data_IF_497025133295
#
_entry.id   IF_497025133295
#
_cell.length_a   1.000
_cell.length_b   1.000
_cell.length_c   1.000
_cell.angle_alpha   90.00
_cell.angle_beta   90.00
_cell.angle_gamma   90.00
#
_symmetry.space_group_name_H-M   'P 1'
#
loop_
_entity.id
_entity.type
_entity.pdbx_description
1 polymer ?
#
# COMPACT_ATOMS: atom_id res chain seq x y z
N UNK A 1 -44.65 -53.88 -14.71
CA UNK A 1 -44.60 -52.88 -14.11
C UNK A 1 -45.00 -52.02 -15.17
N UNK A 2 -46.21 -50.79 -15.09
CA UNK A 2 -46.75 -50.57 -15.73
C UNK A 2 -46.50 -49.49 -16.95
N UNK A 3 -46.82 -48.86 -18.18
CA UNK A 3 -45.89 -48.09 -18.60
C UNK A 3 -45.76 -46.73 -17.82
N UNK A 4 -46.92 -46.10 -16.94
CA UNK A 4 -47.08 -45.32 -15.91
C UNK A 4 -45.94 -45.29 -15.00
N UNK A 5 -44.98 -46.49 -14.73
CA UNK A 5 -44.40 -46.67 -13.53
C UNK A 5 -42.85 -46.53 -14.22
N UNK A 6 -42.92 -46.96 -15.48
CA UNK A 6 -41.61 -46.31 -16.39
C UNK A 6 -41.42 -44.70 -16.69
N UNK A 7 -42.36 -44.31 -16.95
CA UNK A 7 -42.85 -42.82 -17.02
C UNK A 7 -42.54 -41.59 -16.14
N UNK A 8 -43.03 -42.59 -14.86
CA UNK A 8 -42.74 -41.40 -13.68
C UNK A 8 -41.01 -41.87 -12.94
N UNK A 9 -40.64 -43.11 -13.48
CA UNK A 9 -39.33 -43.69 -12.82
C UNK A 9 -38.34 -42.18 -13.76
N UNK A 10 -38.68 -41.95 -15.36
CA UNK A 10 -38.25 -41.05 -16.54
C UNK A 10 -38.20 -39.83 -15.58
N UNK A 11 -39.54 -39.23 -15.40
CA UNK A 11 -39.67 -37.96 -15.04
C UNK A 11 -38.91 -37.55 -13.52
N UNK A 12 -38.94 -38.53 -12.68
CA UNK A 12 -38.06 -38.46 -11.60
C UNK A 12 -36.43 -38.79 -11.61
N UNK A 13 -36.18 -39.62 -12.65
CA UNK A 13 -34.35 -39.08 -13.41
C UNK A 13 -34.18 -38.05 -13.46
N UNK A 14 -35.16 -37.63 -14.12
CA UNK A 14 -35.25 -35.65 -14.91
C UNK A 14 -35.10 -35.04 -13.96
N UNK A 15 -35.94 -35.20 -12.75
CA UNK A 15 -35.87 -33.81 -11.74
C UNK A 15 -34.68 -34.09 -10.75
N UNK A 16 -33.95 -35.47 -10.61
CA UNK A 16 -32.89 -35.88 -10.01
C UNK A 16 -31.85 -34.66 -10.80
N UNK A 17 -31.40 -34.98 -11.82
CA UNK A 17 -30.58 -34.36 -12.89
C UNK A 17 -30.95 -33.11 -12.93
N UNK A 18 -31.92 -32.36 -13.42
CA UNK A 18 -32.06 -31.22 -12.83
C UNK A 18 -31.70 -30.51 -11.96
N UNK A 19 -31.49 -31.23 -10.54
CA UNK A 19 -31.46 -30.51 -9.45
C UNK A 19 -30.15 -30.52 -8.94
N UNK A 20 -29.46 -31.85 -9.36
CA UNK A 20 -27.69 -32.13 -9.43
C UNK A 20 -27.24 -30.78 -10.00
N UNK A 21 -27.81 -30.93 -11.45
CA UNK A 21 -27.09 -29.78 -12.73
C UNK A 21 -27.77 -28.61 -11.65
N UNK A 22 -28.47 -28.27 -11.78
CA UNK A 22 -28.61 -26.45 -10.61
C UNK A 22 -28.00 -26.55 -9.92
N UNK A 23 -27.75 -27.20 -8.62
CA UNK A 23 -26.56 -26.64 -7.44
C UNK A 23 -24.91 -27.13 -8.27
N UNK A 24 -24.98 -27.36 -9.41
CA UNK A 24 -23.43 -27.35 -9.64
C UNK A 24 -23.19 -25.97 -10.54
N UNK A 25 -24.59 -25.93 -11.30
CA UNK A 25 -24.16 -24.03 -11.76
C UNK A 25 -24.36 -23.29 -10.95
N UNK A 26 -24.55 -23.57 -9.85
CA UNK A 26 -24.99 -22.50 -8.50
C UNK A 26 -23.83 -22.04 -7.87
N UNK A 27 -22.90 -23.22 -7.97
CA UNK A 27 -22.07 -23.22 -7.42
C UNK A 27 -21.09 -22.60 -8.03
N UNK A 28 -20.64 -22.34 -9.57
CA UNK A 28 -19.64 -21.62 -10.19
C UNK A 28 -20.29 -20.32 -9.93
N UNK A 29 -20.86 -19.48 -9.97
CA UNK A 29 -21.46 -18.08 -9.19
C UNK A 29 -20.53 -17.35 -8.67
N UNK A 30 -20.39 -17.85 -7.48
CA UNK A 30 -18.63 -17.05 -6.88
C UNK A 30 -17.54 -17.19 -7.48
N UNK A 31 -17.32 -18.67 -8.20
CA UNK A 31 -15.91 -18.02 -9.22
C UNK A 31 -16.18 -17.04 -10.11
N UNK A 32 -17.18 -16.96 -10.91
CA UNK A 32 -17.55 -16.30 -11.89
C UNK A 32 -17.42 -14.32 -11.14
N UNK A 33 -18.01 -14.28 -10.12
CA UNK A 33 -17.76 -13.13 -8.87
C UNK A 33 -16.42 -12.94 -8.72
N UNK A 34 -15.90 -13.88 -8.40
CA UNK A 34 -14.01 -13.60 -8.23
C UNK A 34 -13.16 -13.42 -9.43
N UNK A 35 -13.82 -13.89 -10.46
CA UNK A 35 -13.54 -13.63 -11.72
C UNK A 35 -13.49 -12.31 -12.05
N UNK A 36 -14.67 -11.99 -12.15
CA UNK A 36 -15.12 -10.54 -12.06
C UNK A 36 -14.28 -9.53 -11.81
N UNK A 37 -14.07 -9.57 -10.59
CA UNK A 37 -13.30 -8.75 -9.78
C UNK A 37 -11.93 -9.17 -9.28
N UNK A 38 -11.57 -9.57 -10.57
CA UNK A 38 -9.75 -9.83 -10.59
C UNK A 38 -9.11 -10.30 -8.77
N UNK A 39 -10.08 -10.97 -7.74
CA UNK A 39 -9.70 -11.27 -7.02
C UNK A 39 -8.39 -12.28 -6.93
N UNK A 40 -7.35 -12.20 -5.90
CA UNK A 40 -5.78 -12.67 -6.10
C UNK A 40 -6.13 -14.16 -6.13
N UNK A 41 -6.75 -14.61 -5.54
CA UNK A 41 -7.33 -15.96 -4.97
C UNK A 41 -8.18 -16.72 -5.62
N UNK A 42 -8.42 -16.42 -7.07
CA UNK A 42 -9.52 -17.26 -7.73
C UNK A 42 -9.75 -18.38 -7.68
N UNK A 43 -8.12 -18.91 -7.84
CA UNK A 43 -7.98 -20.70 -8.06
C UNK A 43 -8.16 -21.24 -6.83
N UNK A 44 -8.14 -20.65 -5.33
CA UNK A 44 -8.55 -20.94 -4.13
C UNK A 44 -9.86 -21.01 -4.16
N UNK A 45 -10.70 -20.27 -4.08
CA UNK A 45 -12.35 -19.85 -4.94
C UNK A 45 -12.75 -21.44 -5.59
N UNK A 46 -12.02 -21.73 -6.84
CA UNK A 46 -12.20 -22.56 -7.73
C UNK A 46 -12.23 -23.91 -6.86
N UNK A 47 -10.80 -24.04 -6.53
CA UNK A 47 -10.64 -25.29 -5.50
C UNK A 47 -11.66 -25.46 -4.15
N UNK A 48 -11.80 -24.53 -3.21
CA UNK A 48 -12.61 -24.68 -2.36
C UNK A 48 -13.93 -24.72 -2.71
N UNK A 49 -14.50 -24.53 -3.65
CA UNK A 49 -15.71 -25.18 -4.32
C UNK A 49 -15.68 -26.72 -4.90
N UNK A 50 -14.43 -27.23 -5.34
CA UNK A 50 -14.63 -28.45 -5.53
C UNK A 50 -14.55 -29.15 -4.43
N UNK A 51 -13.59 -29.36 -3.40
CA UNK A 51 -13.44 -29.14 -2.16
C UNK A 51 -14.75 -29.34 -1.03
N UNK A 52 -15.83 -28.33 -1.41
CA UNK A 52 -17.35 -28.43 -1.11
C UNK A 52 -17.96 -29.38 -1.16
N UNK A 53 -18.23 -29.66 -2.54
CA UNK A 53 -18.68 -31.10 -2.63
C UNK A 53 -18.59 -32.34 -1.83
N UNK A 54 -17.37 -32.21 -1.76
CA UNK A 54 -16.91 -33.45 -0.21
C UNK A 54 -17.35 -32.85 1.19
N UNK A 55 -17.55 -31.66 1.30
CA UNK A 55 -18.29 -31.14 2.81
C UNK A 55 -19.78 -31.23 2.96
N UNK A 56 -20.22 -31.77 1.74
CA UNK A 56 -21.64 -31.17 1.38
C UNK A 56 -22.12 -30.05 2.17
N UNK A 57 -21.47 -28.91 0.98
CA UNK A 57 -21.85 -27.97 0.93
C UNK A 57 -21.70 -26.70 2.14
N UNK A 58 -20.74 -27.27 3.20
CA UNK A 58 -21.04 -26.45 4.36
C UNK A 58 -20.14 -25.14 4.58
N UNK A 59 -18.98 -25.45 3.36
CA UNK A 59 -17.88 -24.30 2.90
C UNK A 59 -18.62 -23.26 2.14
N UNK A 60 -19.40 -23.72 1.19
CA UNK A 60 -19.85 -23.12 -0.03
C UNK A 60 -20.50 -21.05 0.49
N UNK A 61 -20.88 -21.35 1.23
CA UNK A 61 -21.88 -19.74 1.49
C UNK A 61 -20.44 -19.43 1.98
N UNK A 62 -19.68 -19.49 3.27
CA UNK A 62 -18.18 -19.07 3.27
C UNK A 62 -17.29 -18.49 2.33
N UNK A 63 -17.04 -19.01 1.23
CA UNK A 63 -16.37 -19.18 -0.17
C UNK A 63 -17.18 -17.77 -0.98
N UNK A 64 -18.29 -17.76 -1.04
CA UNK A 64 -19.15 -16.74 -1.57
C UNK A 64 -19.06 -15.52 -0.77
N UNK A 65 -19.09 -15.37 0.64
CA UNK A 65 -18.94 -14.03 1.25
C UNK A 65 -17.59 -13.50 0.99
N UNK A 66 -16.39 -14.77 0.95
CA UNK A 66 -15.23 -14.29 0.59
C UNK A 66 -14.96 -13.79 -0.68
N UNK A 67 -15.43 -14.15 -1.76
CA UNK A 67 -15.57 -13.74 -2.96
C UNK A 67 -15.49 -12.28 -2.90
N UNK A 68 -17.39 -12.26 -2.44
CA UNK A 68 -17.69 -10.48 -2.50
C UNK A 68 -16.86 -9.86 -1.49
N UNK A 69 -15.93 -9.98 -0.70
CA UNK A 69 -14.91 -9.33 0.56
C UNK A 69 -13.79 -8.56 -0.47
N UNK A 70 -13.97 -8.76 -1.80
CA UNK A 70 -12.39 -8.07 -2.03
C UNK A 70 -13.15 -6.97 -2.78
N UNK A 71 -12.72 -5.76 -2.96
CA UNK A 71 -12.97 -4.85 -4.03
C UNK A 71 -11.40 -4.35 -4.77
N UNK A 72 -11.29 -4.60 -6.53
CA UNK A 72 -10.50 -4.18 -6.69
C UNK A 72 -9.72 -3.03 -6.72
N UNK A 73 -10.77 -1.75 -6.57
CA UNK A 73 -10.18 -0.53 -6.19
C UNK A 73 -9.32 -0.29 -4.52
N UNK A 74 -10.35 -0.78 -3.41
CA UNK A 74 -9.50 -0.73 -2.53
C UNK A 74 -8.33 -1.94 -1.50
N UNK A 75 -8.41 -3.47 -2.67
CA UNK A 75 -8.01 -4.63 -2.37
C UNK A 75 -8.85 -4.93 -0.82
N UNK A 76 -8.38 -5.87 -0.11
CA UNK A 76 -8.90 -6.42 1.33
C UNK A 76 -9.07 -4.92 2.50
N UNK A 77 -10.18 -4.92 3.03
CA UNK A 77 -10.60 -3.83 3.84
C UNK A 77 -9.54 -2.12 3.79
N UNK A 78 -9.61 -2.07 2.08
CA UNK A 78 -8.71 -0.12 2.17
C UNK A 78 -7.11 -0.64 2.27
N UNK A 79 -6.39 -1.67 2.41
CA UNK A 79 -5.35 -1.75 2.78
C UNK A 79 -4.41 -0.91 1.17
N UNK A 80 -5.23 -1.00 0.29
CA UNK A 80 -4.18 -0.29 -1.11
C UNK A 80 -4.38 1.65 -0.55
N UNK A 81 -5.60 2.00 -0.32
CA UNK A 81 -5.62 3.04 0.00
C UNK A 81 -4.76 4.06 1.66
N UNK A 82 -4.35 3.10 2.46
CA UNK A 82 -3.58 2.96 3.66
C UNK A 82 -2.10 2.86 2.87
N UNK A 83 -1.55 2.33 1.96
CA UNK A 83 -0.33 1.72 1.48
C UNK A 83 -0.09 3.63 0.85
N UNK A 84 -1.17 4.01 0.19
CA UNK A 84 -0.81 5.26 -0.49
C UNK A 84 -0.70 6.24 0.09
N UNK A 85 -1.81 6.42 1.73
CA UNK A 85 -1.41 7.45 2.56
C UNK A 85 -0.12 7.29 2.95
N UNK A 86 0.18 6.37 3.59
CA UNK A 86 1.52 5.92 3.76
C UNK A 86 2.59 6.73 3.37
N UNK A 87 3.30 6.46 2.21
CA UNK A 87 3.34 6.59 1.27
C UNK A 87 3.85 8.24 0.90
N UNK A 88 2.23 9.21 0.98
CA UNK A 88 2.47 10.37 0.28
C UNK A 88 3.03 10.72 1.93
N UNK A 89 2.85 10.42 2.99
CA UNK A 89 3.18 10.91 4.44
C UNK A 89 4.51 10.81 4.54
N UNK A 90 5.52 9.75 3.92
CA UNK A 90 6.69 9.78 4.07
C UNK A 90 7.13 10.29 3.35
N UNK A 91 6.73 10.53 2.03
CA UNK A 91 7.37 11.95 1.24
C UNK A 91 7.46 13.13 2.03
N UNK A 92 6.12 13.53 2.25
CA UNK A 92 5.88 14.70 2.81
C UNK A 92 7.19 14.92 4.33
N UNK A 93 7.70 13.54 5.13
CA UNK A 93 8.10 13.59 5.83
C UNK A 93 9.61 13.76 5.47
N UNK A 94 10.06 13.03 4.39
CA UNK A 94 11.16 13.41 3.88
C UNK A 94 11.47 14.94 3.35
N UNK A 95 10.66 15.22 2.86
CA UNK A 95 10.68 16.94 2.55
C UNK A 95 10.75 17.74 3.52
N UNK A 96 10.40 17.85 4.50
CA UNK A 96 10.23 18.78 6.14
C UNK A 96 11.57 18.26 6.79
N UNK A 97 12.17 16.75 6.38
CA UNK A 97 13.29 16.80 7.23
C UNK A 97 15.06 17.40 6.06
N UNK A 98 14.42 17.28 4.95
CA UNK A 98 15.14 18.31 3.96
C UNK A 98 15.65 19.99 3.73
N UNK A 99 14.54 20.48 4.34
CA UNK A 99 14.13 21.56 4.92
C UNK A 99 14.62 22.13 5.77
N UNK A 100 14.28 20.95 6.94
CA UNK A 100 15.04 21.30 8.30
C UNK A 100 16.52 21.90 8.25
N UNK A 101 16.99 20.80 7.25
CA UNK A 101 18.74 20.34 6.66
C UNK A 101 19.35 21.88 6.41
N UNK A 102 18.05 22.04 5.33
CA UNK A 102 18.86 23.38 4.57
C UNK A 102 18.87 24.34 5.37
N UNK A 103 17.80 24.71 6.21
CA UNK A 103 17.74 25.59 7.56
C UNK A 103 18.80 25.77 8.51
N UNK A 104 19.21 24.44 8.85
CA UNK A 104 20.28 24.14 9.99
C UNK A 104 21.76 24.69 9.21
N UNK A 105 21.58 24.35 7.74
CA UNK A 105 23.28 24.99 7.10
C UNK A 105 22.82 26.21 6.74
N UNK A 106 22.29 26.83 6.88
CA UNK A 106 22.07 28.14 6.27
C UNK A 106 22.32 29.42 7.69
N UNK A 107 21.77 28.07 8.97
CA UNK A 107 21.67 28.68 10.43
C UNK A 107 23.81 28.81 10.40
N UNK A 108 24.30 27.50 10.14
CA UNK A 108 25.72 27.34 10.61
C UNK A 108 26.40 28.08 9.75
N UNK A 109 25.93 28.78 8.41
CA UNK A 109 26.79 29.91 7.36
C UNK A 109 26.59 31.03 8.08
N UNK A 110 25.56 31.39 8.53
CA UNK A 110 25.59 32.95 9.10
C UNK A 110 26.33 32.90 10.55
N UNK A 111 26.87 32.01 11.03
CA UNK A 111 27.23 31.66 12.11
C UNK A 111 29.29 31.71 11.73
N UNK A 112 29.15 30.99 10.38
CA UNK A 112 30.96 31.01 10.46
C UNK A 112 30.79 32.60 9.62
N UNK A 113 30.01 33.39 8.79
CA UNK A 113 29.73 34.71 8.12
C UNK A 113 30.33 35.52 9.44
N UNK A 114 29.73 35.59 10.49
CA UNK A 114 30.06 36.12 11.67
C UNK A 114 31.37 36.56 12.51
N UNK A 115 31.62 34.77 12.68
CA UNK A 115 33.47 34.58 12.91
C UNK A 115 34.40 35.35 11.97
N UNK A 116 34.00 35.65 10.74
CA UNK A 116 35.03 35.63 9.67
C UNK A 116 35.05 37.77 10.08
N UNK A 117 33.65 37.78 10.10
CA UNK A 117 33.80 39.66 10.41
C UNK A 117 34.31 39.92 11.74
N UNK A 118 34.53 39.21 12.90
CA UNK A 118 35.55 39.35 14.32
C UNK A 118 36.41 39.48 13.62
N UNK A 119 37.12 38.18 12.98
CA UNK A 119 38.28 37.82 12.80
C UNK A 119 39.44 39.06 11.96
N UNK A 120 38.05 39.38 11.04
CA UNK A 120 38.80 40.46 9.94
C UNK A 120 39.03 42.07 10.74
N UNK A 121 38.19 41.98 12.02
CA UNK A 121 38.19 43.73 12.52
C UNK A 121 39.10 43.47 13.44
N UNK A 122 39.70 41.95 14.18
CA UNK A 122 40.92 41.89 14.54
C UNK A 122 42.01 42.13 13.86
N UNK A 123 41.86 41.46 12.96
CA UNK A 123 43.12 41.50 11.44
C UNK A 123 43.95 42.63 11.16
N UNK A 124 42.62 43.87 11.32
CA UNK A 124 42.78 45.38 11.06
C UNK A 124 43.20 46.25 12.07
N UNK A 125 43.10 46.02 13.38
CA UNK A 125 43.19 46.09 14.47
C UNK A 125 44.91 45.98 14.76
N UNK A 126 45.10 44.31 14.64
CA UNK A 126 46.80 44.27 14.62
C UNK A 126 47.66 44.92 13.65
N UNK A 127 46.84 44.87 12.47
CA UNK A 127 47.67 45.67 11.26
C UNK A 127 47.74 46.89 11.75
N UNK A 128 46.86 47.82 11.85
CA UNK A 128 46.72 49.46 12.75
C UNK A 128 48.32 49.26 13.31
N UNK A 129 47.98 48.91 14.35
CA UNK A 129 49.05 48.79 16.21
C UNK A 129 50.34 48.28 15.43
N UNK A 130 50.53 47.69 14.21
CA UNK A 130 51.73 47.01 13.95
C UNK A 130 52.54 48.07 13.02
N UNK A 131 51.56 49.31 12.49
CA UNK A 131 51.90 49.72 11.44
C UNK A 131 52.21 51.19 12.25
N UNK A 132 51.47 52.13 13.26
CA UNK A 132 51.60 52.92 13.81
C UNK A 132 53.41 52.44 14.43
N UNK A 133 53.56 51.42 15.35
CA UNK A 133 54.98 50.93 15.90
C UNK A 133 56.17 50.93 14.86
N UNK A 134 55.97 50.50 13.86
CA UNK A 134 56.78 50.61 12.72
C UNK A 134 57.33 52.26 12.33
N UNK A 135 56.38 53.28 12.15
CA UNK A 135 56.36 54.52 11.63
C UNK A 135 57.05 55.49 12.87
N UNK A 136 56.81 54.82 13.90
CA UNK A 136 57.48 55.02 15.36
C UNK A 136 59.11 55.49 15.13
N UNK A 137 59.69 54.17 15.15
CA UNK A 137 60.74 53.36 14.93
C UNK A 137 61.82 54.10 13.80
N UNK A 138 61.24 54.61 12.76
CA UNK A 138 61.20 54.93 11.38
C UNK A 138 61.61 56.42 11.44
N UNK A 139 60.70 57.30 12.44
CA UNK A 139 61.18 59.23 12.64
C UNK A 139 62.22 59.10 14.05
N UNK A 140 62.61 58.24 14.74
CA UNK A 140 63.12 58.39 15.93
C UNK A 140 65.03 57.83 15.47
#
# INVERSE_FOLDING_TARGET
MDALSWFALGIIFFVLLALVYGFIALHDVPYNIAKARNHPHQDAIHAGGWISLFTLHAIWPFLWIWAYSYDPETGYLGRKAEEEDVAAKRELADALKSEAESQRKHAETLEALERRIVELEQRLTDQATSQSAKSEREEG
#
